data_IF_786167594225
#
_entry.id   IF_786167594225
#
_cell.length_a   1.000
_cell.length_b   1.000
_cell.length_c   1.000
_cell.angle_alpha   90.00
_cell.angle_beta   90.00
_cell.angle_gamma   90.00
#
_symmetry.space_group_name_H-M   'P 1'
#
loop_
_entity.id
_entity.type
_entity.pdbx_description
1 polymer ?
#
# COMPACT_ATOMS: atom_id res chain seq x y z
N UNK A 1 16.91 -8.94 -0.22
CA UNK A 1 16.95 -10.29 -0.17
C UNK A 1 17.53 -10.71 -1.56
N UNK A 2 17.93 -12.24 -1.64
CA UNK A 2 18.37 -12.74 -3.05
C UNK A 2 18.09 -14.22 -2.58
N UNK A 3 16.93 -14.18 -4.03
CA UNK A 3 15.99 -15.50 -4.25
C UNK A 3 17.11 -16.63 -4.44
N UNK A 4 16.15 -17.95 -4.34
CA UNK A 4 16.86 -19.29 -4.54
C UNK A 4 17.64 -19.22 -6.32
N UNK A 5 17.23 -18.46 -7.08
CA UNK A 5 18.27 -18.17 -8.41
C UNK A 5 18.92 -17.01 -8.34
N UNK A 6 19.49 -16.17 -7.03
CA UNK A 6 20.25 -15.39 -7.10
C UNK A 6 19.54 -13.88 -7.73
N UNK A 7 18.47 -13.58 -7.88
CA UNK A 7 18.26 -12.46 -7.98
C UNK A 7 17.94 -11.78 -6.85
N UNK A 8 17.98 -10.11 -6.93
CA UNK A 8 17.57 -9.39 -6.03
C UNK A 8 16.20 -9.05 -6.04
N UNK A 9 15.30 -9.33 -4.43
CA UNK A 9 14.11 -9.07 -4.73
C UNK A 9 14.25 -8.01 -3.63
N UNK A 10 12.90 -6.93 -3.59
CA UNK A 10 12.51 -5.86 -3.19
C UNK A 10 11.92 -6.45 -2.15
N UNK A 11 12.47 -6.26 -0.95
CA UNK A 11 11.06 -6.11 0.17
C UNK A 11 10.69 -5.14 0.90
N UNK A 12 11.46 -3.66 0.65
CA UNK A 12 10.23 -2.52 1.25
C UNK A 12 9.19 -2.73 0.55
N UNK A 13 8.65 -1.55 1.03
CA UNK A 13 6.97 -1.32 0.24
C UNK A 13 7.13 0.16 -0.07
N UNK A 14 8.29 1.23 0.48
CA UNK A 14 8.45 2.70 -0.26
C UNK A 14 10.17 2.50 -1.12
N UNK A 15 10.57 1.93 -1.27
CA UNK A 15 11.72 1.17 -2.10
C UNK A 15 11.34 2.22 -3.23
N UNK A 16 12.99 3.54 -3.22
CA UNK A 16 13.30 3.87 -4.57
C UNK A 16 14.41 3.66 -4.85
N UNK A 17 14.13 3.75 -6.64
CA UNK A 17 15.65 3.53 -7.23
C UNK A 17 16.08 4.72 -7.43
N UNK A 18 17.42 5.38 -7.42
CA UNK A 18 17.85 6.63 -7.71
C UNK A 18 18.98 5.97 -9.05
N UNK A 19 18.81 6.96 -10.66
CA UNK A 19 20.07 6.86 -11.30
C UNK A 19 20.74 8.25 -11.60
N UNK A 20 21.83 8.42 -10.88
CA UNK A 20 22.35 9.56 -10.70
C UNK A 20 23.63 9.27 -12.10
N UNK A 21 24.63 10.68 -12.21
CA UNK A 21 25.29 11.05 -13.18
C UNK A 21 26.67 10.60 -12.76
N UNK A 22 27.52 10.90 -13.47
CA UNK A 22 29.22 10.55 -12.91
C UNK A 22 29.40 11.45 -12.12
N UNK A 23 28.70 12.83 -12.03
CA UNK A 23 29.04 13.51 -11.00
C UNK A 23 28.19 13.24 -9.73
N UNK A 24 27.14 12.50 -9.30
CA UNK A 24 26.29 12.25 -8.68
C UNK A 24 25.24 13.47 -8.28
N UNK A 25 25.06 13.67 -9.33
CA UNK A 25 23.35 14.35 -9.77
C UNK A 25 22.64 13.61 -9.77
N UNK A 26 21.58 13.67 -9.37
CA UNK A 26 19.93 12.84 -9.23
C UNK A 26 19.50 12.46 -10.39
N UNK A 27 19.66 11.95 -12.07
CA UNK A 27 18.98 11.99 -12.86
C UNK A 27 17.45 11.79 -13.12
N UNK A 28 17.51 10.52 -12.32
CA UNK A 28 15.98 9.73 -12.24
C UNK A 28 15.57 9.06 -11.21
N UNK A 29 14.02 8.99 -10.43
CA UNK A 29 13.95 8.38 -9.42
C UNK A 29 12.62 7.50 -9.85
N UNK A 30 12.77 6.29 -9.46
CA UNK A 30 11.54 5.45 -9.74
C UNK A 30 10.93 4.61 -8.76
N UNK A 31 9.81 4.98 -8.09
CA UNK A 31 9.28 3.56 -6.80
C UNK A 31 9.27 2.39 -7.68
N UNK A 32 9.92 1.32 -6.72
CA UNK A 32 9.90 -0.06 -7.17
C UNK A 32 8.78 -0.68 -6.05
N UNK A 33 8.00 -1.39 -6.85
CA UNK A 33 6.93 -2.05 -6.05
C UNK A 33 7.86 -3.44 -5.01
N UNK A 34 7.02 -3.39 -4.33
CA UNK A 34 7.25 -4.62 -3.40
C UNK A 34 7.51 -6.22 -4.43
N UNK A 35 8.27 -6.82 -4.31
CA UNK A 35 8.43 -8.17 -4.72
C UNK A 35 9.03 -7.81 -6.01
N UNK A 36 9.77 -6.80 -6.60
CA UNK A 36 10.36 -6.63 -7.50
C UNK A 36 11.63 -7.19 -7.92
N UNK A 37 12.01 -7.92 -8.98
CA UNK A 37 13.59 -8.23 -9.03
C UNK A 37 14.00 -7.27 -9.66
N UNK A 38 15.48 -7.05 -9.26
CA UNK A 38 16.11 -5.95 -9.30
C UNK A 38 17.00 -7.12 -10.60
N UNK A 39 17.86 -6.02 -11.55
CA UNK A 39 19.32 -7.32 -12.58
C UNK A 39 20.68 -6.26 -11.84
N UNK A 40 20.30 -5.26 -11.21
CA UNK A 40 21.52 -4.46 -10.73
C UNK A 40 21.88 -4.43 -9.25
N UNK A 41 23.24 -4.38 -9.14
CA UNK A 41 23.11 -4.08 -7.62
C UNK A 41 23.38 -2.15 -7.27
N UNK A 42 23.50 -1.64 -6.13
CA UNK A 42 23.93 -0.49 -5.90
C UNK A 42 25.41 0.46 -6.20
N UNK A 43 25.65 0.43 -7.14
CA UNK A 43 26.73 1.37 -7.81
C UNK A 43 27.17 0.78 -9.14
N UNK A 44 25.68 0.18 -9.69
CA UNK A 44 26.23 -0.84 -11.40
C UNK A 44 25.95 0.74 -12.14
N UNK A 45 26.48 0.70 -13.33
CA UNK A 45 26.33 1.56 -14.34
C UNK A 45 25.33 0.95 -15.69
N UNK A 46 24.60 1.88 -15.59
CA UNK A 46 23.19 1.34 -16.59
C UNK A 46 23.61 2.36 -17.64
N UNK A 47 22.68 1.40 -18.80
CA UNK A 47 23.06 2.09 -20.09
C UNK A 47 20.85 2.65 -20.21
N UNK A 48 21.00 3.17 -21.14
CA UNK A 48 19.75 3.79 -21.82
C UNK A 48 19.25 2.45 -22.21
N UNK A 49 17.81 2.63 -21.98
CA UNK A 49 17.10 1.01 -22.46
C UNK A 49 17.41 -0.54 -21.99
N UNK A 50 17.86 -0.53 -20.59
CA UNK A 50 18.56 -1.64 -20.13
C UNK A 50 17.13 -1.77 -19.17
N UNK A 51 16.98 -3.02 -18.77
CA UNK A 51 15.54 -3.60 -18.10
C UNK A 51 16.16 -3.09 -17.18
N UNK A 52 16.12 -2.10 -15.70
CA UNK A 52 16.54 -2.29 -14.45
C UNK A 52 15.92 -3.43 -13.22
N UNK A 53 14.26 -3.02 -13.57
CA UNK A 53 13.78 -3.77 -12.63
C UNK A 53 12.69 -4.99 -13.34
N UNK A 54 12.10 -5.68 -12.54
CA UNK A 54 10.62 -6.39 -13.18
C UNK A 54 9.43 -7.07 -12.04
N UNK A 55 8.46 -6.57 -12.23
CA UNK A 55 7.44 -7.05 -11.21
C UNK A 55 5.92 -7.24 -11.88
N UNK A 56 5.32 -8.36 -11.06
CA UNK A 56 3.97 -8.79 -11.86
C UNK A 56 2.96 -7.57 -11.33
N UNK A 57 1.90 -6.78 -11.97
CA UNK A 57 1.18 -5.64 -11.81
C UNK A 57 0.52 -6.48 -10.89
N UNK A 58 -0.06 -7.85 -11.85
CA UNK A 58 -1.66 -8.36 -11.49
C UNK A 58 -1.59 -9.04 -10.08
N UNK A 59 -0.54 -9.28 -9.39
CA UNK A 59 -0.50 -10.15 -8.42
C UNK A 59 0.74 -9.47 -7.21
N UNK A 60 0.18 -9.79 -6.01
CA UNK A 60 0.85 -9.00 -5.12
C UNK A 60 1.50 -10.25 -4.41
N UNK A 61 2.63 -10.93 -4.71
CA UNK A 61 3.43 -11.59 -3.68
C UNK A 61 4.17 -11.62 -2.50
N UNK A 62 3.82 -12.93 -1.83
CA UNK A 62 3.56 -13.37 -0.49
C UNK A 62 5.62 -14.01 -0.03
N UNK A 63 6.55 -13.40 0.43
CA UNK A 63 7.27 -13.02 -0.28
C UNK A 63 8.14 -14.20 0.99
N UNK A 64 9.31 -15.44 1.12
CA UNK A 64 9.82 -15.66 2.65
C UNK A 64 10.92 -14.74 2.71
N UNK A 65 10.56 -14.16 4.23
CA UNK A 65 11.72 -13.59 5.13
C UNK A 65 13.34 -14.19 5.18
N UNK A 66 12.92 -15.41 5.27
CA UNK A 66 13.87 -16.76 5.74
C UNK A 66 13.80 -17.67 5.28
N UNK A 67 14.90 -18.54 5.23
CA UNK A 67 15.40 -19.83 4.77
C UNK A 67 14.58 -20.94 5.66
N UNK A 68 13.65 -21.57 4.73
CA UNK A 68 13.21 -23.06 5.93
C UNK A 68 12.78 -24.20 5.03
N UNK A 69 12.28 -24.78 5.42
CA UNK A 69 10.94 -25.55 4.88
C UNK A 69 9.38 -25.67 5.26
N UNK A 70 9.06 -25.64 4.12
CA UNK A 70 7.11 -25.12 4.10
C UNK A 70 6.51 -26.22 5.08
N UNK A 71 5.54 -25.62 6.30
CA UNK A 71 4.50 -26.28 6.63
C UNK A 71 3.52 -26.07 6.07
N UNK A 72 2.29 -26.53 5.77
CA UNK A 72 1.22 -25.93 5.64
C UNK A 72 0.29 -26.21 7.24
N UNK A 73 -0.37 -25.64 7.27
CA UNK A 73 -1.06 -25.50 8.22
C UNK A 73 -2.70 -24.93 8.44
N UNK A 74 -3.60 -25.65 8.64
CA UNK A 74 -5.21 -25.61 8.02
C UNK A 74 -5.12 -25.16 6.51
N UNK A 75 -4.17 -26.00 5.99
CA UNK A 75 -4.68 -25.61 4.78
C UNK A 75 -5.22 -27.28 4.32
N UNK A 76 -6.76 -27.46 3.84
CA UNK A 76 -6.97 -29.26 3.62
C UNK A 76 -7.29 -28.90 2.51
N UNK A 77 -6.85 -29.64 1.54
CA UNK A 77 -7.65 -30.46 0.63
C UNK A 77 -9.43 -30.70 0.34
N UNK A 78 -9.84 -29.31 -0.34
CA UNK A 78 -10.90 -29.48 -0.37
C UNK A 78 -11.84 -28.99 0.66
N UNK A 79 -11.54 -28.53 1.63
CA UNK A 79 -12.32 -27.73 2.75
C UNK A 79 -11.28 -25.73 2.53
N UNK A 80 -10.43 -26.03 2.65
CA UNK A 80 -9.63 -24.64 2.18
C UNK A 80 -8.58 -24.51 1.23
N UNK A 81 -7.97 -25.42 0.43
CA UNK A 81 -7.48 -25.27 -0.52
C UNK A 81 -8.19 -25.97 -1.74
N UNK A 82 -8.16 -25.51 -3.02
CA UNK A 82 -9.11 -26.11 -4.23
C UNK A 82 -7.59 -26.26 -5.20
N UNK A 83 -7.49 -27.38 -5.97
CA UNK A 83 -6.54 -27.54 -7.27
C UNK A 83 -7.63 -27.28 -8.41
N UNK A 84 -6.99 -25.96 -9.16
CA UNK A 84 -7.33 -25.81 -10.34
C UNK A 84 -6.77 -25.62 -11.39
N UNK A 85 -6.87 -26.43 -12.22
CA UNK A 85 -5.95 -26.40 -13.75
C UNK A 85 -6.84 -25.33 -14.56
N UNK A 86 -5.75 -25.06 -15.63
CA UNK A 86 -5.67 -23.54 -16.24
C UNK A 86 -5.99 -24.75 -17.70
N UNK A 87 -7.16 -24.43 -18.78
CA UNK A 87 -7.58 -25.40 -19.17
C UNK A 87 -6.56 -24.71 -20.83
N UNK A 88 -5.98 -23.07 -20.66
CA UNK A 88 -4.90 -22.65 -21.71
C UNK A 88 -4.02 -23.21 -21.30
N UNK A 89 -3.47 -23.05 -20.21
CA UNK A 89 -2.04 -23.64 -20.24
C UNK A 89 -1.76 -25.29 -19.58
N UNK A 90 -2.47 -25.55 -19.57
CA UNK A 90 -2.63 -26.71 -18.52
C UNK A 90 -1.88 -27.32 -17.58
N UNK A 91 -1.63 -26.07 -16.76
CA UNK A 91 -0.84 -25.64 -15.34
C UNK A 91 -1.84 -26.08 -14.17
N UNK A 92 -1.67 -27.00 -13.21
CA UNK A 92 -2.80 -26.80 -12.40
C UNK A 92 -1.74 -25.98 -11.01
N UNK A 93 -2.80 -24.96 -10.44
CA UNK A 93 -2.54 -24.63 -9.62
C UNK A 93 -3.14 -24.49 -8.10
N UNK A 94 -2.97 -24.87 -6.88
CA UNK A 94 -3.52 -24.90 -5.65
C UNK A 94 -4.14 -23.34 -5.37
N UNK A 95 -5.40 -22.95 -5.00
CA UNK A 95 -5.86 -21.74 -4.61
C UNK A 95 -6.59 -22.33 -3.13
N UNK A 96 -6.16 -20.74 -2.43
CA UNK A 96 -7.29 -21.38 -0.87
C UNK A 96 -8.55 -20.39 -1.17
N UNK A 97 -9.50 -21.28 -1.29
CA UNK A 97 -10.87 -21.36 -0.96
C UNK A 97 -11.51 -20.40 0.16
N UNK A 98 -12.38 -19.43 0.20
CA UNK A 98 -13.01 -19.22 0.78
C UNK A 98 -14.19 -20.49 2.20
N UNK A 99 -13.14 -20.70 3.09
CA UNK A 99 -13.31 -22.31 4.06
C UNK A 99 -14.65 -21.49 4.83
N UNK A 100 -15.41 -20.00 5.34
CA UNK A 100 -15.94 -19.65 6.05
C UNK A 100 -17.13 -20.02 5.23
N UNK A 101 -17.74 -20.18 4.14
CA UNK A 101 -18.79 -20.10 3.38
C UNK A 101 -19.18 -21.45 3.38
N UNK A 102 -17.86 -22.74 3.62
CA UNK A 102 -18.46 -24.08 3.37
C UNK A 102 -18.65 -25.02 4.40
N UNK A 103 -18.35 -24.19 5.66
CA UNK A 103 -18.21 -25.14 7.11
C UNK A 103 -18.46 -24.41 8.15
N UNK A 104 -19.71 -24.71 8.73
CA UNK A 104 -20.39 -23.87 10.13
C UNK A 104 -19.70 -23.80 11.57
N UNK A 105 -18.23 -24.43 11.33
CA UNK A 105 -17.46 -24.72 12.43
C UNK A 105 -16.42 -24.39 12.52
N UNK A 106 -15.49 -23.67 11.63
CA UNK A 106 -13.75 -23.64 10.81
C UNK A 106 -13.69 -22.17 11.89
N UNK A 107 -12.48 -22.26 12.70
CA UNK A 107 -11.45 -21.32 13.48
C UNK A 107 -10.47 -21.66 12.30
N UNK A 108 -10.41 -22.41 11.20
CA UNK A 108 -9.30 -22.24 10.09
C UNK A 108 -8.74 -20.91 9.82
N UNK A 109 -7.25 -21.10 10.23
CA UNK A 109 -6.15 -19.77 9.47
C UNK A 109 -5.35 -20.35 9.04
N UNK A 110 -5.96 -20.27 7.74
CA UNK A 110 -4.82 -20.81 6.79
C UNK A 110 -3.73 -20.27 6.72
N UNK A 111 -2.57 -20.96 6.75
CA UNK A 111 -1.02 -20.16 6.66
C UNK A 111 -0.29 -21.01 6.70
N UNK A 112 1.06 -20.97 5.57
CA UNK A 112 2.34 -21.45 5.84
C UNK A 112 3.45 -21.16 6.56
N UNK A 113 4.01 -21.83 7.54
CA UNK A 113 5.05 -21.80 8.53
C UNK A 113 6.50 -22.60 7.76
N UNK A 114 7.28 -21.35 8.28
CA UNK A 114 8.65 -22.00 7.87
C UNK A 114 8.99 -22.58 9.26
N UNK A 115 9.52 -24.01 9.01
CA UNK A 115 10.26 -24.92 10.05
C UNK A 115 11.70 -24.42 9.22
N UNK A 116 12.60 -24.92 10.48
CA UNK A 116 13.91 -25.58 10.60
C UNK A 116 14.31 -26.82 10.21
N UNK A 117 15.59 -27.53 10.04
CA UNK A 117 15.75 -28.79 10.39
C UNK A 117 15.25 -29.85 11.11
N UNK A 118 14.69 -29.16 12.58
CA UNK A 118 14.43 -29.48 13.82
C UNK A 118 13.24 -29.91 13.91
N UNK A 119 12.42 -29.26 13.04
CA UNK A 119 10.29 -28.72 12.91
C UNK A 119 10.13 -27.65 14.12
N UNK A 120 10.98 -27.08 14.49
CA UNK A 120 10.75 -25.61 14.99
C UNK A 120 10.69 -24.70 14.51
N UNK A 121 9.71 -23.83 14.63
CA UNK A 121 9.02 -22.57 14.13
C UNK A 121 10.68 -21.84 13.79
N UNK A 122 10.66 -21.02 12.54
CA UNK A 122 11.52 -20.28 12.35
C UNK A 122 11.06 -18.43 13.14
N UNK A 123 12.08 -18.18 13.71
CA UNK A 123 11.83 -16.30 14.01
C UNK A 123 12.59 -15.26 13.04
N UNK A 124 11.33 -14.58 12.39
CA UNK A 124 11.39 -13.65 11.29
C UNK A 124 12.87 -12.64 11.98
N UNK A 125 12.91 -11.63 11.29
CA UNK A 125 14.40 -10.68 11.77
C UNK A 125 13.51 -10.11 13.13
N UNK A 126 12.02 -9.37 13.00
CA UNK A 126 11.65 -8.78 14.16
C UNK A 126 10.68 -9.62 15.46
N UNK A 127 11.52 -10.76 15.93
CA UNK A 127 11.37 -11.82 16.66
C UNK A 127 10.12 -13.01 16.93
N UNK A 128 9.18 -12.06 15.61
CA UNK A 128 7.59 -13.09 15.41
C UNK A 128 8.07 -14.33 14.37
N UNK A 129 7.31 -15.37 14.50
CA UNK A 129 7.37 -16.73 13.96
C UNK A 129 7.25 -16.39 12.66
N UNK A 130 7.93 -17.05 11.57
CA UNK A 130 7.68 -16.98 10.59
C UNK A 130 6.54 -17.75 9.85
N UNK A 131 5.68 -16.87 10.02
CA UNK A 131 4.10 -17.66 9.84
C UNK A 131 3.49 -16.48 8.58
N UNK A 132 3.04 -17.01 7.75
CA UNK A 132 2.49 -16.25 6.34
C UNK A 132 0.69 -16.84 6.27
N UNK A 133 -0.04 -15.68 7.12
CA UNK A 133 -1.45 -16.23 6.66
C UNK A 133 -1.66 -16.12 5.20
N UNK A 134 -2.37 -16.63 4.50
CA UNK A 134 -3.14 -16.28 3.36
C UNK A 134 -4.70 -15.96 3.51
N UNK A 135 -4.87 -15.42 2.39
CA UNK A 135 -6.45 -15.36 2.17
C UNK A 135 -7.29 -15.83 1.02
N UNK A 136 -8.53 -15.62 1.18
CA UNK A 136 -9.19 -16.62 0.29
C UNK A 136 -8.78 -15.71 -1.41
N UNK A 137 -8.87 -16.93 -2.22
CA UNK A 137 -8.12 -16.68 -3.86
C UNK A 137 -6.59 -16.40 -3.65
N UNK A 138 -6.01 -16.75 -2.46
CA UNK A 138 -4.38 -16.97 -2.67
C UNK A 138 -4.00 -18.09 -3.36
N UNK A 139 -2.89 -17.62 -4.69
CA UNK A 139 -2.47 -19.07 -5.33
C UNK A 139 -1.21 -19.78 -4.48
N UNK A 140 -1.14 -20.62 -4.16
CA UNK A 140 0.31 -21.56 -3.65
C UNK A 140 1.56 -21.20 -4.84
N UNK A 141 2.22 -20.91 -4.02
CA UNK A 141 3.77 -21.26 -4.99
C UNK A 141 4.22 -22.34 -4.77
N UNK A 142 3.99 -22.57 -3.45
CA UNK A 142 5.19 -23.90 -2.54
C UNK A 142 4.40 -24.93 -2.21
N UNK A 143 4.64 -26.19 -2.09
CA UNK A 143 4.38 -27.22 -1.59
C UNK A 143 4.61 -27.23 -0.45
N UNK A 144 4.06 -28.79 0.04
CA UNK A 144 4.11 -28.61 1.88
C UNK A 144 5.41 -29.40 1.69
N UNK A 145 5.95 -29.34 2.82
CA UNK A 145 7.53 -29.51 2.94
C UNK A 145 8.55 -29.15 1.83
N UNK A 146 8.42 -28.18 1.17
CA UNK A 146 9.38 -27.86 -0.09
C UNK A 146 10.39 -27.05 0.82
N UNK A 147 11.82 -26.77 0.24
CA UNK A 147 12.81 -26.27 1.26
C UNK A 147 12.65 -24.64 -0.23
N UNK A 148 12.22 -23.49 0.72
CA UNK A 148 12.23 -22.09 0.36
C UNK A 148 13.54 -21.69 1.40
N UNK A 149 14.08 -20.38 -0.14
CA UNK A 149 14.98 -19.81 0.89
C UNK A 149 14.28 -18.48 1.00
N UNK A 150 14.93 -17.66 1.65
CA UNK A 150 14.89 -15.96 1.59
C UNK A 150 14.82 -15.42 0.20
N UNK A 151 13.23 -14.76 0.24
CA UNK A 151 13.35 -14.14 -1.36
C UNK A 151 12.58 -14.79 -1.97
N UNK A 152 12.10 -16.01 -1.68
CA UNK A 152 11.39 -16.49 -2.49
C UNK A 152 9.85 -16.64 -2.47
N UNK A 153 9.25 -16.79 -3.34
CA UNK A 153 7.96 -16.44 -3.54
C UNK A 153 6.68 -17.48 -2.86
N UNK A 154 6.28 -17.23 -1.72
CA UNK A 154 5.40 -18.33 -1.00
C UNK A 154 4.24 -18.73 -1.67
N UNK A 155 3.36 -17.11 -2.11
CA UNK A 155 1.76 -17.40 -2.74
C UNK A 155 1.85 -16.19 -3.33
N UNK A 156 0.90 -15.99 -4.16
CA UNK A 156 0.47 -14.98 -4.51
C UNK A 156 -0.77 -14.45 -4.90
N UNK A 157 -1.19 -13.55 -4.53
CA UNK A 157 -2.65 -12.74 -4.27
C UNK A 157 -3.14 -12.11 -5.67
N UNK A 158 -3.84 -12.61 -6.05
CA UNK A 158 -4.60 -11.98 -7.24
C UNK A 158 -5.32 -10.23 -6.88
N UNK A 159 -4.74 -9.49 -7.61
CA UNK A 159 -5.48 -8.22 -7.01
C UNK A 159 -6.62 -8.02 -7.53
N UNK A 160 -7.35 -7.73 -6.93
CA UNK A 160 -8.94 -7.51 -7.28
C UNK A 160 -9.58 -6.35 -8.32
N UNK A 161 -7.88 -5.61 -8.63
CA UNK A 161 -7.88 -4.12 -9.56
C UNK A 161 -8.55 -4.70 -11.20
N UNK A 162 -8.19 -5.50 -11.12
CA UNK A 162 -8.10 -6.14 -12.88
C UNK A 162 -9.93 -6.11 -13.58
N UNK A 163 -10.75 -6.62 -12.95
CA UNK A 163 -11.97 -6.65 -13.44
C UNK A 163 -12.77 -5.50 -12.95
N UNK A 164 -12.66 -4.19 -12.25
CA UNK A 164 -13.29 -3.33 -11.81
C UNK A 164 -12.97 -2.22 -12.17
N UNK A 165 -11.45 -2.01 -12.50
CA UNK A 165 -10.20 -0.87 -13.48
C UNK A 165 -10.67 -0.51 -15.02
N UNK A 166 -11.67 -1.54 -15.07
CA UNK A 166 -12.16 -1.41 -16.90
C UNK A 166 -13.43 -0.95 -16.48
N UNK A 167 -14.25 -0.95 -16.08
CA UNK A 167 -15.66 -0.67 -15.46
C UNK A 167 -15.99 1.19 -15.22
N UNK A 168 -14.98 1.27 -14.55
CA UNK A 168 -15.04 2.54 -14.22
C UNK A 168 -13.62 3.44 -14.60
N UNK A 169 -12.92 2.81 -15.66
CA UNK A 169 -11.63 3.72 -16.21
C UNK A 169 -12.25 5.02 -17.15
N UNK A 170 -11.68 5.55 -17.99
CA UNK A 170 -11.63 6.65 -18.92
C UNK A 170 -12.44 8.05 -17.92
N UNK A 171 -12.95 9.13 -18.84
CA UNK A 171 -13.23 10.15 -18.35
C UNK A 171 -14.38 10.48 -16.69
N UNK A 172 -15.00 9.57 -16.33
CA UNK A 172 -15.87 9.00 -15.25
C UNK A 172 -14.75 9.02 -14.19
N UNK A 173 -13.75 8.42 -14.22
CA UNK A 173 -12.58 8.06 -12.88
C UNK A 173 -11.98 10.15 -13.01
N UNK A 174 -11.70 10.39 -13.98
CA UNK A 174 -10.71 12.59 -14.27
C UNK A 174 -12.16 12.97 -13.52
N UNK A 175 -13.35 12.55 -13.04
CA UNK A 175 -14.45 13.41 -12.85
C UNK A 175 -14.41 12.94 -11.24
N UNK A 176 -14.36 11.71 -10.92
CA UNK A 176 -14.54 11.58 -9.74
C UNK A 176 -13.17 12.08 -8.82
N UNK A 177 -11.91 12.04 -9.54
CA UNK A 177 -10.83 12.93 -9.13
C UNK A 177 -11.06 13.85 -8.65
N UNK A 178 -11.51 14.70 -9.63
CA UNK A 178 -12.00 16.43 -9.42
C UNK A 178 -12.34 16.33 -8.63
N UNK A 179 -13.77 15.85 -8.42
CA UNK A 179 -14.25 16.40 -7.11
C UNK A 179 -14.15 15.34 -6.16
N UNK A 180 -12.89 14.69 -5.98
CA UNK A 180 -12.58 13.87 -4.57
C UNK A 180 -13.21 13.40 -4.23
N UNK A 181 -13.83 12.53 -4.62
CA UNK A 181 -15.28 11.46 -4.51
C UNK A 181 -14.55 9.99 -3.33
N UNK A 182 -15.34 9.78 -2.71
CA UNK A 182 -14.55 8.71 -1.91
C UNK A 182 -15.18 7.39 -2.89
N UNK A 183 -14.29 6.71 -2.98
CA UNK A 183 -14.12 5.37 -3.47
C UNK A 183 -14.57 4.37 -2.89
N UNK A 184 -15.35 3.15 -3.40
CA UNK A 184 -15.73 2.22 -2.67
C UNK A 184 -14.90 1.34 -1.84
N UNK A 185 -13.64 1.11 -2.60
CA UNK A 185 -12.14 0.66 -1.95
C UNK A 185 -11.64 1.22 -1.55
N UNK A 186 -11.86 2.74 -0.77
CA UNK A 186 -10.75 2.97 -0.27
C UNK A 186 -9.65 2.34 0.08
N UNK A 187 -8.12 2.72 -0.09
CA UNK A 187 -7.10 2.55 0.70
C UNK A 187 -7.15 2.95 2.39
N UNK A 188 -6.24 2.57 3.21
CA UNK A 188 -6.05 3.15 4.28
C UNK A 188 -4.30 3.20 4.66
N UNK A 189 -4.31 4.29 4.82
CA UNK A 189 -2.88 4.36 5.21
C UNK A 189 -2.58 5.04 6.65
N UNK A 190 -1.49 4.99 6.80
CA UNK A 190 -0.67 5.27 8.18
C UNK A 190 -0.35 6.48 8.48
N UNK A 191 -1.09 7.31 9.50
CA UNK A 191 -1.11 8.47 9.69
C UNK A 191 0.31 8.85 10.66
N UNK A 192 0.56 7.80 11.11
CA UNK A 192 1.87 7.73 12.07
C UNK A 192 2.59 6.83 11.95
N UNK A 193 4.14 6.60 12.44
CA UNK A 193 4.93 5.49 12.33
C UNK A 193 4.65 5.03 13.25
N UNK A 194 4.88 3.85 13.71
CA UNK A 194 4.56 2.95 14.48
C UNK A 194 4.39 1.72 14.20
N UNK A 195 4.51 0.87 15.74
CA UNK A 195 4.09 -1.13 15.72
C UNK A 195 2.33 -1.11 15.62
N UNK A 196 2.32 -2.16 14.22
CA UNK A 196 1.46 -2.64 13.88
C UNK A 196 0.84 -3.33 15.08
N UNK A 197 -0.35 -3.39 15.48
CA UNK A 197 -0.67 -4.66 16.50
C UNK A 197 -2.46 -4.95 16.26
N UNK A 198 -2.64 -5.86 16.07
CA UNK A 198 -3.97 -6.73 15.56
C UNK A 198 -5.01 -6.71 17.04
N UNK A 199 -5.84 -5.96 17.27
CA UNK A 199 -6.95 -5.90 18.35
C UNK A 199 -7.93 -6.83 18.42
N UNK A 200 -9.05 -6.84 19.03
CA UNK A 200 -10.13 -7.36 19.22
C UNK A 200 -10.92 -7.23 18.07
N UNK A 201 -11.66 -8.03 17.05
CA UNK A 201 -13.02 -7.86 16.59
C UNK A 201 -14.36 -7.22 17.01
N UNK A 202 -14.08 -5.83 16.15
CA UNK A 202 -15.72 -4.91 16.66
C UNK A 202 -16.50 -5.18 15.41
N UNK A 203 -17.87 -5.52 15.85
CA UNK A 203 -18.63 -5.07 14.53
C UNK A 203 -18.47 -6.03 13.27
N UNK A 204 -17.99 -6.86 13.21
CA UNK A 204 -17.31 -8.09 12.00
C UNK A 204 -16.02 -7.25 10.94
N UNK A 205 -15.73 -6.15 12.15
CA UNK A 205 -14.43 -5.48 11.58
C UNK A 205 -13.42 -6.02 12.39
N UNK A 206 -12.15 -6.11 11.86
CA UNK A 206 -10.76 -6.45 12.78
C UNK A 206 -10.10 -5.16 12.85
N UNK A 207 -10.05 -4.19 14.29
CA UNK A 207 -9.37 -3.06 15.04
C UNK A 207 -7.64 -3.51 14.75
N UNK A 208 -7.08 -2.57 14.18
CA UNK A 208 -6.15 -2.52 14.24
C UNK A 208 -5.27 -0.97 14.60
N UNK A 209 -4.61 -1.08 15.69
CA UNK A 209 -3.65 -0.15 16.22
C UNK A 209 -2.43 0.00 15.85
N UNK A 210 -2.10 1.20 15.51
CA UNK A 210 -0.55 2.07 15.48
C UNK A 210 -0.16 2.16 16.25
N UNK A 211 0.72 1.70 17.14
CA UNK A 211 1.64 2.22 17.85
C UNK A 211 2.51 2.99 17.66
N UNK A 212 3.05 4.54 18.38
CA UNK A 212 3.90 5.21 18.07
C UNK A 212 4.53 5.00 18.80
N UNK A 213 6.35 4.95 18.67
CA UNK A 213 7.47 5.18 20.50
C UNK A 213 6.40 6.34 21.00
N UNK A 214 6.11 7.67 20.78
CA UNK A 214 5.64 8.72 21.88
C UNK A 214 4.46 9.00 20.85
N UNK A 215 3.54 9.02 22.01
CA UNK A 215 1.90 9.40 21.35
C UNK A 215 0.72 8.67 21.63
N UNK A 216 -0.60 9.28 21.17
CA UNK A 216 -1.72 8.27 21.48
C UNK A 216 -1.78 7.03 20.00
N UNK A 217 -1.96 5.99 20.34
CA UNK A 217 -2.14 4.71 19.50
C UNK A 217 -3.36 5.23 18.00
N UNK A 218 -3.27 5.45 17.20
CA UNK A 218 -4.38 5.26 15.98
C UNK A 218 -4.53 4.16 15.85
N UNK A 219 -6.18 4.33 15.78
CA UNK A 219 -7.05 3.20 15.89
C UNK A 219 -7.67 2.68 14.09
N UNK A 220 -7.66 1.96 13.11
CA UNK A 220 -8.12 1.40 12.60
C UNK A 220 -9.49 0.69 11.85
N UNK A 221 -10.53 0.19 11.39
CA UNK A 221 -11.43 -0.71 11.38
C UNK A 221 -11.27 -1.36 9.84
N UNK A 222 -10.86 -2.46 9.85
CA UNK A 222 -10.58 -3.02 8.58
C UNK A 222 -12.07 -4.18 8.55
N UNK A 223 -12.38 -3.99 7.18
CA UNK A 223 -13.47 -4.94 6.89
C UNK A 223 -12.42 -6.27 7.16
N UNK A 224 -13.52 -7.67 7.28
CA UNK A 224 -13.52 -8.74 7.13
C UNK A 224 -12.53 -8.84 5.61
N UNK A 225 -11.75 -10.30 5.73
CA UNK A 225 -11.64 -10.14 4.19
C UNK A 225 -10.90 -9.78 3.36
N UNK A 226 -10.44 -8.24 3.88
CA UNK A 226 -9.32 -7.48 3.36
C UNK A 226 -7.80 -7.84 3.35
N UNK A 227 -6.93 -7.68 2.38
CA UNK A 227 -5.52 -8.26 2.53
C UNK A 227 -5.16 -7.25 3.98
N UNK A 228 -4.70 -7.31 4.92
CA UNK A 228 -3.95 -6.31 4.92
C UNK A 228 -1.76 -6.79 5.27
N UNK A 229 -1.53 -5.26 4.50
CA UNK A 229 -0.43 -5.63 3.89
C UNK A 229 0.56 -5.86 5.26
N UNK A 230 0.52 -5.70 6.72
CA UNK A 230 1.44 -5.59 7.84
C UNK A 230 0.61 -6.76 8.68
N UNK A 231 1.80 -7.26 9.24
CA UNK A 231 2.09 -8.52 10.23
C UNK A 231 1.93 -7.94 11.81
N UNK A 232 1.36 -8.79 12.28
CA UNK A 232 1.44 -7.94 14.11
C UNK A 232 2.80 -8.41 13.89
N UNK A 233 2.77 -6.68 15.14
CA UNK A 233 4.35 -6.46 15.40
C UNK A 233 5.11 -5.76 14.70
N UNK A 234 5.40 -5.65 13.18
CA UNK A 234 5.52 -5.10 12.53
C UNK A 234 5.95 -3.30 12.11
N UNK A 235 7.02 -3.17 12.25
CA UNK A 235 7.05 -1.32 11.89
C UNK A 235 6.72 -0.60 10.84
N UNK A 236 5.36 0.29 10.44
CA UNK A 236 5.16 0.93 9.40
C UNK A 236 5.50 2.17 9.70
N UNK A 237 5.69 3.05 8.90
CA UNK A 237 5.86 4.26 8.33
C UNK A 237 4.95 5.19 8.39
N UNK A 238 4.58 6.29 8.52
CA UNK A 238 3.36 7.44 8.14
C UNK A 238 3.67 7.25 6.39
N UNK A 239 2.10 7.30 5.83
CA UNK A 239 2.55 7.24 4.67
C UNK A 239 2.30 5.47 4.23
N UNK A 240 2.34 4.78 4.41
CA UNK A 240 2.78 3.49 4.22
C UNK A 240 1.07 2.74 4.09
N UNK A 241 0.53 1.78 2.98
CA UNK A 241 -0.84 1.55 2.56
C UNK A 241 -0.99 0.05 4.12
N UNK A 242 -2.20 0.51 4.99
CA UNK A 242 -2.18 -0.71 5.59
C UNK A 242 -3.37 -1.69 4.79
N UNK A 243 -4.23 -0.81 4.33
CA UNK A 243 -5.03 -1.78 2.97
C UNK A 243 -4.34 -1.36 1.61
N UNK A 244 -4.61 -2.14 0.97
CA UNK A 244 -4.43 -1.71 -0.47
C UNK A 244 -5.94 -1.38 -1.04
N UNK A 245 -5.61 -0.60 -2.17
CA UNK A 245 -7.13 0.11 -2.85
C UNK A 245 -6.89 1.77 -2.93
N UNK A 246 -7.46 2.35 -3.86
CA UNK A 246 -7.74 3.62 -4.03
C UNK A 246 -7.23 4.65 -2.92
N UNK A 247 -6.19 5.22 -2.81
CA UNK A 247 -6.31 6.38 -1.48
C UNK A 247 -7.14 7.47 -1.71
N UNK A 248 -7.81 8.16 -0.58
CA UNK A 248 -8.45 9.05 -0.34
C UNK A 248 -7.37 10.65 -0.85
N UNK A 249 -8.04 11.24 -1.83
CA UNK A 249 -6.78 12.72 -1.45
C UNK A 249 -6.72 13.71 -0.64
N UNK A 250 -7.86 13.80 0.29
CA UNK A 250 -7.74 14.17 0.95
C UNK A 250 -7.25 13.65 2.40
N UNK A 251 -7.18 12.31 2.69
CA UNK A 251 -5.99 11.40 3.60
C UNK A 251 -4.48 11.79 2.82
N UNK A 252 -4.02 11.65 1.89
CA UNK A 252 -2.93 12.10 1.05
C UNK A 252 -2.18 13.80 1.01
N UNK A 253 -3.50 14.57 1.12
CA UNK A 253 -3.26 16.08 1.55
C UNK A 253 -3.17 16.40 2.80
N UNK A 254 -3.53 15.58 3.86
CA UNK A 254 -3.38 15.84 5.54
C UNK A 254 -1.98 14.85 6.03
N UNK A 255 -2.02 14.06 5.34
CA UNK A 255 -0.87 12.71 5.58
C UNK A 255 0.46 13.18 5.37
N UNK A 256 0.60 13.04 4.27
CA UNK A 256 1.74 12.95 2.80
C UNK A 256 2.27 14.41 2.52
N UNK A 257 1.03 15.43 2.50
CA UNK A 257 0.87 17.18 2.14
C UNK A 257 1.16 16.89 0.34
N UNK A 258 0.97 18.45 0.41
CA UNK A 258 0.92 18.75 -1.15
C UNK A 258 1.71 18.13 -2.18
N UNK A 259 3.16 18.39 -2.24
CA UNK A 259 3.95 17.33 -2.72
C UNK A 259 3.34 16.17 -3.70
N UNK A 260 2.80 15.11 -2.57
CA UNK A 260 2.43 13.92 -2.46
C UNK A 260 1.23 13.61 -2.95
N UNK A 261 0.29 14.39 -3.01
CA UNK A 261 -1.00 14.69 -3.21
C UNK A 261 -0.94 15.00 -5.02
N UNK A 262 -0.03 16.06 -5.31
CA UNK A 262 0.29 16.62 -7.00
C UNK A 262 0.60 15.35 -7.66
N UNK A 263 1.88 14.92 -7.03
CA UNK A 263 2.01 13.60 -7.66
C UNK A 263 1.03 12.68 -8.05
N UNK A 264 0.36 11.99 -7.24
CA UNK A 264 -0.75 10.70 -7.24
C UNK A 264 -1.46 11.44 -7.93
N UNK A 265 -2.37 12.76 -8.00
CA UNK A 265 -3.57 13.18 -8.63
C UNK A 265 -3.00 13.51 -10.39
N UNK A 266 -1.55 14.28 -10.57
CA UNK A 266 -0.95 14.02 -11.88
C UNK A 266 -1.26 12.96 -12.25
N UNK A 267 -0.03 11.90 -12.02
CA UNK A 267 -0.09 10.57 -12.35
C UNK A 267 -1.38 9.97 -12.57
N UNK A 268 -2.59 9.84 -11.48
CA UNK A 268 -3.51 8.97 -11.78
C UNK A 268 -4.62 9.98 -13.19
N UNK A 269 -4.71 10.86 -13.68
CA UNK A 269 -5.40 11.64 -14.73
C UNK A 269 -4.27 11.18 -15.80
N UNK A 270 -2.96 11.41 -15.74
CA UNK A 270 -2.53 11.23 -16.46
C UNK A 270 -2.53 9.92 -17.32
N UNK A 271 -2.91 8.72 -16.35
CA UNK A 271 -3.19 7.25 -16.62
C UNK A 271 -3.91 7.10 -17.64
N UNK A 272 -5.05 7.90 -17.45
CA UNK A 272 -6.57 7.50 -18.00
C UNK A 272 -6.19 8.65 -19.24
N UNK A 273 -5.57 9.24 -19.84
CA UNK A 273 -5.81 9.85 -20.64
C UNK A 273 -4.74 8.99 -21.63
N UNK A 274 -3.45 9.07 -21.04
CA UNK A 274 -2.62 8.13 -21.83
C UNK A 274 -3.01 6.23 -22.49
N UNK A 275 -4.18 6.22 -21.55
CA UNK A 275 -4.82 5.04 -22.14
C UNK A 275 -5.44 5.28 -23.28
N UNK A 276 -5.91 6.03 -23.32
CA UNK A 276 -7.05 6.84 -24.41
C UNK A 276 -6.23 7.19 -25.43
N UNK A 277 -5.08 7.51 -25.75
CA UNK A 277 -4.19 7.64 -26.42
C UNK A 277 -3.83 9.42 -26.74
N UNK A 278 -4.05 10.22 -25.78
CA UNK A 278 -4.46 11.11 -25.42
C UNK A 278 -3.12 12.13 -24.67
N UNK A 279 -2.34 12.90 -25.25
CA UNK A 279 -1.15 13.36 -24.79
C UNK A 279 -1.53 14.78 -24.08
N UNK A 280 -1.06 15.33 -22.75
CA UNK A 280 -1.60 16.48 -22.19
C UNK A 280 -0.05 16.35 -21.12
N UNK A 281 -0.02 18.00 -21.20
CA UNK A 281 0.96 18.15 -20.39
C UNK A 281 0.56 18.39 -18.61
N UNK A 282 1.16 17.95 -18.34
CA UNK A 282 1.01 17.80 -16.52
C UNK A 282 0.93 19.29 -16.05
N UNK A 283 1.10 20.58 -16.57
CA UNK A 283 0.88 21.72 -16.45
C UNK A 283 -0.54 22.17 -16.31
N UNK A 284 -1.48 21.74 -17.36
CA UNK A 284 -2.55 21.79 -16.87
C UNK A 284 -3.50 21.11 -16.02
N UNK A 285 -2.70 19.92 -15.57
CA UNK A 285 -3.55 19.65 -14.71
C UNK A 285 -3.06 20.05 -13.18
N UNK A 286 -2.05 20.27 -13.21
CA UNK A 286 -1.47 21.32 -11.89
C UNK A 286 -1.96 22.56 -11.65
N UNK A 287 -2.29 23.25 -12.61
CA UNK A 287 -3.18 23.90 -12.47
C UNK A 287 -4.43 24.13 -12.24
N UNK A 288 -5.09 22.99 -12.50
CA UNK A 288 -6.35 23.03 -12.20
C UNK A 288 -6.49 22.52 -10.36
N UNK A 289 -5.67 21.35 -10.08
CA UNK A 289 -5.49 21.32 -8.46
C UNK A 289 -4.70 22.40 -7.72
N UNK A 290 -4.19 23.08 -8.40
CA UNK A 290 -3.88 24.77 -7.30
C UNK A 290 -4.76 25.71 -7.15
N UNK A 291 -5.92 25.62 -7.94
CA UNK A 291 -7.25 26.62 -7.91
C UNK A 291 -8.28 25.45 -6.84
N UNK A 292 -8.10 23.75 -6.77
CA UNK A 292 -8.90 23.11 -5.73
C UNK A 292 -8.47 23.55 -4.42
N UNK A 293 -6.90 23.62 -4.15
CA UNK A 293 -6.24 23.76 -3.15
C UNK A 293 -6.05 25.34 -2.93
N UNK A 294 -6.91 25.83 -3.33
CA UNK A 294 -6.80 27.76 -2.73
C UNK A 294 -7.18 28.04 -1.76
N UNK A 295 -8.34 26.98 -1.04
CA UNK A 295 -8.89 27.63 0.13
C UNK A 295 -8.70 26.51 1.12
N UNK A 296 -9.01 27.36 2.43
CA UNK A 296 -8.85 26.71 3.58
C UNK A 296 -10.51 26.68 4.74
N UNK A 297 -10.27 25.70 4.85
CA UNK A 297 -11.41 25.03 6.17
C UNK A 297 -11.31 25.90 7.67
N UNK A 298 -11.79 26.83 7.89
CA UNK A 298 -11.48 27.11 9.52
C UNK A 298 -11.78 26.31 10.18
N UNK A 299 -11.14 25.62 11.30
CA UNK A 299 -11.22 24.91 12.06
C UNK A 299 -11.27 25.31 13.85
N UNK A 300 -10.68 26.41 13.82
CA UNK A 300 -10.59 26.96 15.01
C UNK A 300 -10.48 28.44 14.96
N UNK A 301 -11.21 29.49 15.31
CA UNK A 301 -11.00 31.10 14.75
C UNK A 301 -10.00 31.93 15.98
N UNK A 302 -9.33 31.24 16.42
CA UNK A 302 -8.35 31.93 17.40
C UNK A 302 -8.98 33.56 17.79
N UNK A 303 -8.37 34.35 17.83
CA UNK A 303 -8.49 36.04 17.69
C UNK A 303 -8.94 36.71 16.27
N UNK A 304 -9.08 35.98 15.64
CA UNK A 304 -9.57 36.33 14.49
C UNK A 304 -10.84 36.79 14.43
N UNK A 305 -11.53 37.45 13.33
CA UNK A 305 -12.89 37.49 12.58
C UNK A 305 -13.39 36.41 12.19
N UNK A 306 -12.82 35.12 11.22
CA UNK A 306 -13.39 33.87 11.23
C UNK A 306 -14.23 33.27 12.10
N UNK A 307 -15.25 32.25 11.15
CA UNK A 307 -15.86 31.68 11.73
C UNK A 307 -15.37 30.58 11.50
N UNK A 308 -15.78 29.31 12.62
CA UNK A 308 -15.46 28.08 12.34
C UNK A 308 -16.56 27.54 11.25
N UNK A 309 -15.45 26.24 10.56
CA UNK A 309 -16.43 25.94 8.81
C UNK A 309 -16.20 27.33 7.72
N UNK A 310 -15.86 28.22 7.70
CA UNK A 310 -15.85 29.60 6.83
C UNK A 310 -14.47 28.59 5.86
N UNK A 311 -15.04 28.61 4.61
CA UNK A 311 -13.85 28.80 3.73
C UNK A 311 -13.37 30.02 2.98
N UNK A 312 -12.08 30.45 3.24
CA UNK A 312 -11.38 31.46 3.02
C UNK A 312 -10.06 30.90 1.79
N UNK A 313 -9.79 32.20 1.15
CA UNK A 313 -8.87 32.18 0.32
C UNK A 313 -7.59 32.31 0.95
N UNK A 314 -6.38 30.83 1.39
CA UNK A 314 -5.24 30.55 1.67
C UNK A 314 -4.84 32.17 2.16
N UNK A 315 -4.70 32.88 0.71
CA UNK A 315 -3.27 34.16 0.89
C UNK A 315 -3.86 34.88 1.80
N UNK A 316 -5.44 35.43 1.98
CA UNK A 316 -6.04 35.98 3.16
C UNK A 316 -5.79 35.40 4.32
N UNK A 317 -5.97 34.41 4.36
CA UNK A 317 -6.20 33.49 6.07
C UNK A 317 -4.58 33.72 6.46
N UNK A 318 -3.82 33.45 5.46
CA UNK A 318 -1.98 33.49 5.75
C UNK A 318 -1.39 34.88 6.60
N UNK A 319 -1.95 36.16 5.74
CA UNK A 319 -1.64 37.67 5.96
C UNK A 319 -2.69 37.84 6.82
N UNK A 320 -3.79 37.39 7.53
CA UNK A 320 -4.73 37.90 8.64
C UNK A 320 -3.52 37.22 10.07
N UNK A 321 -3.12 35.85 9.74
CA UNK A 321 -2.27 34.91 11.20
C UNK A 321 -1.27 35.76 11.19
N UNK A 322 -0.33 36.06 9.76
CA UNK A 322 0.68 37.03 10.57
C UNK A 322 0.41 38.42 11.18
N UNK A 323 -0.47 38.83 11.03
CA UNK A 323 -1.10 40.27 11.86
C UNK A 323 -1.27 39.48 13.10
N UNK A 324 -1.67 38.65 13.07
CA UNK A 324 -2.75 38.68 14.72
C UNK A 324 -0.85 38.13 15.14
N UNK A 325 -0.21 37.01 14.78
CA UNK A 325 1.22 36.49 15.35
C UNK A 325 2.00 37.99 15.95
N UNK A 326 1.85 38.70 15.40
CA UNK A 326 2.72 40.32 15.25
C UNK A 326 2.37 41.04 16.46
N UNK A 327 0.69 40.84 16.40
CA UNK A 327 -0.30 41.56 17.40
C UNK A 327 0.04 40.80 19.29
N UNK A 328 0.79 39.19 18.82
CA UNK A 328 0.39 38.82 19.82
C UNK A 328 -0.67 37.98 20.31
N UNK A 329 -1.52 37.85 19.25
CA UNK A 329 -2.50 37.47 19.19
C UNK A 329 -2.97 35.65 19.17
N UNK A 330 -3.38 34.91 19.38
CA UNK A 330 -3.68 33.35 19.00
C UNK A 330 -4.23 33.53 17.74
N UNK A 331 -3.64 32.97 16.70
CA UNK A 331 -3.57 33.07 15.13
C UNK A 331 -5.32 32.26 14.92
N UNK A 332 -6.09 32.16 14.06
CA UNK A 332 -6.89 30.91 13.33
C UNK A 332 -6.47 29.84 13.17
N UNK A 333 -6.71 28.32 13.45
CA UNK A 333 -5.94 27.30 12.87
C UNK A 333 -7.15 26.58 11.65
N UNK A 334 -6.61 26.48 10.26
CA UNK A 334 -7.28 25.81 9.19
C UNK A 334 -6.76 24.56 8.62
N UNK A 335 -7.38 24.52 7.93
CA UNK A 335 -7.33 23.21 7.27
C UNK A 335 -7.78 22.82 5.95
N UNK A 336 -6.62 23.02 4.68
CA UNK A 336 -6.87 22.87 3.28
C UNK A 336 -7.54 22.00 3.04
N UNK A 337 -8.71 21.92 2.27
CA UNK A 337 -9.98 21.24 1.69
C UNK A 337 -9.63 21.18 0.02
#
# INVERSE_FOLDING_TARGET
LEDSKKNLVVMGRNTQLSIEDDNGVQVAIYKVAYGSKLFFQNGDKVKTNEKICEWDPYTTPVIAEKSGTASYVDLIDGVSIQETTDDATGISSKSVVDWRAQSKNTDLKPRITLRDDKGNVIKKADDNEARYYLVPDSILSVKDGQKIFAGDIIARLPKETTKTKDITGGLPRVAELFEARKAKDSAIIAENDGQVLFGKEVRGKQKISIQPEEGDPSNYLIPKGKHINFNQGEKIKKGEYLLDGQPLPHDILRILGIKDLTEYFVNQVQEVYRLQGVIINDKHIETILRQMLKKVEIKTSGDSSYLPGEMIDRIKFDIVNEKLVVEGKAPAVGERV
#
